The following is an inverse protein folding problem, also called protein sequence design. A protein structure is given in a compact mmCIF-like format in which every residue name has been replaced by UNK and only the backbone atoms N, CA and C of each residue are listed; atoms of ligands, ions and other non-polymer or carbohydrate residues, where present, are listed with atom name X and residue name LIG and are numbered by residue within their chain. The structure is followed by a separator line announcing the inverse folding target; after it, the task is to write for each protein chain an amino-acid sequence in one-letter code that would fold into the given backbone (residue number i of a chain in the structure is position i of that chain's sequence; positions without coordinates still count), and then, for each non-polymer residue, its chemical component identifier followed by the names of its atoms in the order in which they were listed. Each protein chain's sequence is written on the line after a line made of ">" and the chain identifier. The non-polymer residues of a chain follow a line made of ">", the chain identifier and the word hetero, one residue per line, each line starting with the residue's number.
data_IF_187597930159
#
_entry.id   IF_187597930159
#
_cell.length_a   1.000
_cell.length_b   1.000
_cell.length_c   1.000
_cell.angle_alpha   90.00
_cell.angle_beta   90.00
_cell.angle_gamma   90.00
#
_symmetry.space_group_name_H-M   'P 1'
#
loop_
_entity.id
_entity.type
_entity.pdbx_description
1 polymer ?
#
# COMPACT_ATOMS: atom_id res chain seq x y z
N UNK A 1 10.84 8.45 -14.84
CA UNK A 1 11.77 10.09 -15.41
C UNK A 1 12.53 10.24 -14.38
N UNK A 2 13.96 11.15 -15.14
CA UNK A 2 15.13 11.04 -14.55
C UNK A 2 15.14 11.88 -13.42
N UNK A 3 16.00 11.78 -12.37
CA UNK A 3 15.78 12.54 -10.64
C UNK A 3 14.74 11.57 -9.75
N UNK A 4 14.36 10.81 -10.38
CA UNK A 4 13.29 9.85 -9.03
C UNK A 4 14.13 8.93 -8.96
N UNK A 5 14.28 8.31 -7.67
CA UNK A 5 14.83 7.47 -7.28
C UNK A 5 13.63 6.53 -6.87
N UNK A 6 13.79 5.16 -7.22
CA UNK A 6 12.34 4.67 -6.23
C UNK A 6 13.27 3.00 -6.02
N UNK A 7 12.71 2.77 -4.40
CA UNK A 7 13.47 1.04 -4.23
C UNK A 7 12.87 0.44 -3.87
N UNK A 8 12.80 -0.61 -3.97
CA UNK A 8 11.19 -1.70 -3.69
C UNK A 8 12.18 -3.05 -3.37
N UNK A 9 12.10 -3.31 -1.69
CA UNK A 9 12.46 -4.36 -1.07
C UNK A 9 10.87 -4.84 -0.73
N UNK A 10 11.41 -5.92 -0.87
CA UNK A 10 10.34 -7.56 -0.17
C UNK A 10 11.13 -8.47 0.13
N UNK A 11 10.17 -8.99 1.43
CA UNK A 11 10.53 -10.27 2.40
C UNK A 11 9.69 -10.84 2.65
N UNK A 12 10.15 -12.09 2.96
CA UNK A 12 9.05 -13.30 3.40
C UNK A 12 7.44 -13.08 2.80
N UNK A 13 7.63 -12.72 1.52
CA UNK A 13 6.21 -12.59 0.62
C UNK A 13 6.15 -13.96 -0.03
N UNK A 14 4.73 -14.60 -0.20
CA UNK A 14 4.19 -15.76 -1.53
C UNK A 14 4.51 -14.93 -2.36
N UNK A 15 4.49 -15.96 -3.71
CA UNK A 15 4.20 -15.66 -5.43
C UNK A 15 2.93 -14.95 -5.25
N UNK A 16 2.13 -15.20 -4.63
CA UNK A 16 0.52 -14.41 -5.13
C UNK A 16 -0.70 -15.28 -3.94
N UNK A 17 -1.04 -13.55 -3.96
CA UNK A 17 -1.83 -13.32 -2.83
C UNK A 17 -3.76 -13.48 -3.34
N UNK A 18 -3.91 -14.18 -4.39
CA UNK A 18 -5.15 -14.14 -5.04
C UNK A 18 -5.45 -13.04 -5.65
N UNK A 19 -6.57 -12.91 -6.79
CA UNK A 19 -6.66 -11.96 -7.73
C UNK A 19 -6.75 -10.52 -6.76
N UNK A 20 -7.72 -10.41 -6.05
CA UNK A 20 -8.01 -9.41 -4.93
C UNK A 20 -7.26 -8.57 -4.20
N UNK A 21 -6.17 -9.74 -4.04
CA UNK A 21 -5.15 -9.07 -2.90
C UNK A 21 -4.03 -8.54 -4.50
N UNK A 22 -4.10 -8.91 -4.78
CA UNK A 22 -2.96 -8.46 -6.03
C UNK A 22 -2.84 -7.73 -6.85
N UNK A 23 -4.70 -7.66 -6.85
CA UNK A 23 -5.05 -6.14 -7.64
C UNK A 23 -4.92 -4.74 -6.60
N UNK A 24 -5.32 -5.33 -5.37
CA UNK A 24 -5.15 -4.32 -4.33
C UNK A 24 -3.88 -3.66 -3.73
N UNK A 25 -3.11 -4.73 -3.92
CA UNK A 25 -1.77 -4.39 -3.83
C UNK A 25 -1.01 -3.37 -5.10
N UNK A 26 -1.16 -3.81 -6.13
CA UNK A 26 -0.42 -2.54 -6.99
C UNK A 26 -1.33 -1.40 -7.43
N UNK A 27 -3.01 -1.44 -7.55
CA UNK A 27 -3.63 -0.08 -7.57
C UNK A 27 -2.89 0.41 -6.16
N UNK A 28 -2.93 0.27 -5.01
CA UNK A 28 -2.42 0.90 -3.99
C UNK A 28 -1.47 1.65 -4.22
N UNK A 29 -0.30 0.81 -4.51
CA UNK A 29 0.92 1.38 -5.02
C UNK A 29 0.92 2.08 -5.63
N UNK A 30 0.27 2.09 -7.01
CA UNK A 30 0.40 3.21 -7.91
C UNK A 30 -0.18 4.57 -7.67
N UNK A 31 -1.54 4.34 -7.01
CA UNK A 31 -2.13 5.58 -6.47
C UNK A 31 -0.88 6.23 -5.58
N UNK A 32 0.02 5.86 -4.42
CA UNK A 32 0.95 6.57 -3.82
C UNK A 32 2.08 6.63 -4.37
N UNK A 33 2.31 6.02 -5.61
CA UNK A 33 3.75 6.84 -6.27
C UNK A 33 2.82 7.71 -6.80
N UNK A 34 1.63 7.96 -7.24
CA UNK A 34 1.38 9.00 -8.15
C UNK A 34 1.33 10.37 -7.21
N UNK A 35 0.86 10.01 -6.31
CA UNK A 35 0.55 11.00 -4.90
C UNK A 35 2.31 11.50 -4.60
N UNK A 36 2.72 10.64 -4.61
CA UNK A 36 5.11 11.17 -4.10
C UNK A 36 5.21 11.59 -5.41
N UNK A 37 5.11 11.60 -6.41
CA UNK A 37 5.77 11.90 -7.54
C UNK A 37 5.08 13.69 -8.27
N UNK A 38 3.92 13.15 -8.19
CA UNK A 38 2.76 14.34 -8.34
C UNK A 38 2.70 15.63 -7.30
N UNK A 39 2.06 15.50 -6.39
CA UNK A 39 1.92 15.96 -5.40
C UNK A 39 3.10 16.27 -4.53
N UNK A 40 3.69 15.05 -3.85
CA UNK A 40 4.96 15.72 -2.88
C UNK A 40 6.13 15.92 -3.88
N UNK A 41 6.14 15.85 -5.16
CA UNK A 41 7.45 16.32 -5.14
C UNK A 41 8.80 15.47 -4.91
N UNK A 42 7.89 14.66 -4.93
CA UNK A 42 9.58 13.30 -4.01
C UNK A 42 10.49 12.98 -5.24
N UNK A 43 11.69 13.06 -4.62
CA UNK A 43 12.92 12.86 -5.33
C UNK A 43 13.45 11.26 -4.91
N UNK A 44 12.98 10.68 -3.89
CA UNK A 44 13.16 9.36 -3.58
C UNK A 44 12.18 8.40 -2.33
N UNK A 45 12.06 7.50 -2.92
CA UNK A 45 10.56 6.54 -2.45
C UNK A 45 10.48 5.47 -2.30
N UNK A 46 10.89 4.33 -1.13
CA UNK A 46 10.99 3.76 -0.63
C UNK A 46 9.42 2.95 -0.42
N UNK A 47 9.74 1.33 -1.19
CA UNK A 47 8.35 0.30 -1.29
C UNK A 47 8.67 -0.14 -0.68
N UNK A 48 8.06 -0.98 0.59
CA UNK A 48 8.48 -2.22 1.33
C UNK A 48 7.19 -3.12 1.40
N UNK A 49 7.34 -4.39 1.06
CA UNK A 49 5.89 -5.27 0.89
C UNK A 49 6.77 -6.36 2.02
N UNK A 50 6.23 -6.41 3.38
CA UNK A 50 7.00 -8.09 3.55
C UNK A 50 5.40 -8.42 4.50
N UNK A 51 5.45 -9.85 4.81
CA UNK A 51 4.55 -10.51 5.42
C UNK A 51 4.72 -10.92 6.45
N UNK A 52 4.44 -10.36 7.99
CA UNK A 52 4.77 -10.44 9.51
C UNK A 52 3.18 -11.18 9.52
N UNK A 53 3.16 -12.62 10.75
CA UNK A 53 2.13 -12.74 11.55
C UNK A 53 0.72 -12.76 10.79
N UNK A 54 0.73 -13.02 9.69
CA UNK A 54 -0.57 -13.31 9.07
C UNK A 54 -1.02 -12.16 8.13
N UNK A 55 -0.15 -11.09 8.10
CA UNK A 55 -0.75 -9.92 7.54
C UNK A 55 0.68 -9.72 6.88
N UNK A 56 -0.03 -9.20 5.44
CA UNK A 56 0.26 -8.64 4.78
C UNK A 56 0.76 -6.98 4.96
N UNK A 57 2.22 -6.12 4.52
CA UNK A 57 1.86 -5.01 5.12
C UNK A 57 2.91 -4.22 3.81
N UNK A 58 2.72 -3.14 3.31
CA UNK A 58 2.70 -2.51 2.61
C UNK A 58 3.10 -1.08 2.89
N UNK A 59 4.20 -0.79 2.50
CA UNK A 59 4.56 0.88 2.90
C UNK A 59 5.36 1.36 1.85
N UNK A 60 4.65 3.06 1.43
CA UNK A 60 5.32 3.79 0.59
C UNK A 60 5.82 4.94 1.14
N UNK A 61 6.91 4.94 1.33
CA UNK A 61 7.51 6.65 1.71
C UNK A 61 8.44 7.48 0.62
N UNK A 62 7.99 8.71 1.22
CA UNK A 62 9.15 9.23 0.14
C UNK A 62 9.52 10.81 0.94
N UNK A 63 10.25 11.74 0.50
CA UNK A 63 10.77 12.40 0.77
C UNK A 63 10.57 13.73 0.06
N UNK A 64 9.13 13.68 0.06
CA UNK A 64 8.40 14.87 -1.08
C UNK A 64 8.38 16.23 0.22
N UNK A 65 7.42 17.25 0.01
CA UNK A 65 6.94 17.93 0.90
C UNK A 65 5.74 17.96 1.75
N UNK A 66 5.45 16.54 1.60
CA UNK A 66 4.59 16.28 2.72
C UNK A 66 3.20 17.24 2.49
N UNK A 67 2.32 16.53 1.71
CA UNK A 67 0.90 17.02 1.11
C UNK A 67 -0.21 16.44 2.23
N UNK A 68 -0.19 17.20 3.46
CA UNK A 68 -1.76 16.67 4.55
C UNK A 68 -2.59 16.83 3.63
N UNK A 69 -2.72 18.04 3.30
CA UNK A 69 -4.48 18.14 2.53
C UNK A 69 -4.58 17.62 1.71
N UNK A 70 -3.55 17.55 0.47
CA UNK A 70 -3.81 17.09 -0.89
C UNK A 70 -4.48 15.23 -0.83
N UNK A 71 -3.48 15.03 0.07
CA UNK A 71 -3.58 13.52 0.39
C UNK A 71 -4.83 13.04 0.74
N UNK A 72 -5.97 13.55 1.23
CA UNK A 72 -6.87 13.25 1.73
C UNK A 72 -7.84 13.42 0.76
N UNK A 73 -7.78 14.34 -0.47
CA UNK A 73 -8.81 15.00 -1.78
C UNK A 73 -8.83 14.16 -2.37
N UNK A 74 -7.34 13.18 -2.95
CA UNK A 74 -6.75 12.75 -3.66
C UNK A 74 -6.74 11.05 -3.63
N UNK A 75 -7.26 10.09 -3.75
CA UNK A 75 -6.84 9.36 -4.08
C UNK A 75 -7.08 8.31 -3.14
N UNK A 76 -6.87 8.58 -1.08
CA UNK A 76 -6.81 7.97 -0.29
C UNK A 76 -8.02 7.28 -0.04
N UNK A 77 -9.16 7.78 -0.30
CA UNK A 77 -10.63 7.40 -0.24
C UNK A 77 -10.61 6.11 -1.10
N UNK A 78 -10.00 6.38 -2.42
CA UNK A 78 -10.04 5.27 -3.17
C UNK A 78 -9.30 4.11 -2.73
N UNK A 79 -8.48 4.23 -2.03
CA UNK A 79 -7.45 3.01 -0.84
C UNK A 79 -8.47 2.66 -0.24
N UNK A 80 -8.51 3.42 0.50
CA UNK A 80 -9.45 3.26 1.40
C UNK A 80 -10.78 2.32 1.02
N UNK A 81 -11.58 2.62 -0.01
CA UNK A 81 -12.30 1.82 -0.14
C UNK A 81 -11.71 0.17 -0.81
N UNK A 82 -11.10 0.08 -1.60
CA UNK A 82 -10.40 -0.70 -2.17
C UNK A 82 -10.02 -2.22 -0.99
N UNK A 83 -9.34 -1.72 -0.28
CA UNK A 83 -8.42 -2.25 1.29
C UNK A 83 -9.93 -2.86 1.65
N UNK A 84 -11.09 -2.09 1.70
CA UNK A 84 -12.02 -2.61 2.50
C UNK A 84 -12.74 -3.76 1.96
N UNK A 85 -12.38 -4.69 0.60
CA UNK A 85 -12.87 -5.71 0.31
C UNK A 85 -11.81 -6.56 0.87
N UNK A 86 -10.21 -6.19 1.36
CA UNK A 86 -9.94 -7.42 1.53
C UNK A 86 -9.78 -7.23 3.55
N UNK A 87 -10.23 -5.98 3.92
CA UNK A 87 -10.38 -6.14 5.71
C UNK A 87 -9.04 -5.36 5.84
N UNK A 88 -8.14 -4.46 5.09
CA UNK A 88 -7.44 -4.31 5.15
C UNK A 88 -7.55 -2.52 5.45
N UNK A 89 -6.59 -2.51 6.11
CA UNK A 89 -6.39 -0.67 6.78
C UNK A 89 -5.29 -0.19 6.06
N UNK A 90 -5.39 1.52 6.16
CA UNK A 90 -4.54 2.42 5.87
C UNK A 90 -4.66 3.31 6.85
N UNK A 91 -3.32 3.73 6.97
CA UNK A 91 -2.66 4.64 8.11
C UNK A 91 -1.55 5.35 7.41
N UNK A 92 -1.38 6.78 7.55
CA UNK A 92 -0.82 7.60 6.69
C UNK A 92 0.28 8.43 8.04
N UNK A 93 1.74 8.83 7.59
CA UNK A 93 2.18 9.36 8.57
C UNK A 93 3.03 10.64 7.95
N UNK A 94 3.63 11.56 8.94
CA UNK A 94 4.98 12.33 8.28
C UNK A 94 5.77 11.97 9.08
N UNK A 95 6.99 11.65 8.64
CA UNK A 95 8.18 11.28 9.36
C UNK A 95 8.69 12.54 9.76
N UNK A 96 9.76 12.49 11.00
CA UNK A 96 10.28 13.38 11.69
C UNK A 96 11.46 14.57 10.66
N UNK A 97 11.83 13.66 9.82
CA UNK A 97 12.30 14.38 9.17
C UNK A 97 11.97 14.67 7.43
N UNK A 98 10.91 14.76 7.52
CA UNK A 98 10.11 15.19 6.37
C UNK A 98 9.72 14.33 5.51
N UNK A 99 8.56 14.64 4.26
CA UNK A 99 8.06 13.48 3.24
C UNK A 99 6.42 13.19 4.01
N UNK A 100 6.22 11.87 3.19
CA UNK A 100 4.93 11.36 3.56
C UNK A 100 5.24 9.85 3.31
N UNK A 101 4.34 8.76 4.94
CA UNK A 101 4.43 7.84 4.08
C UNK A 101 2.84 7.15 4.51
N UNK A 102 2.68 6.28 3.66
CA UNK A 102 1.47 5.58 3.81
C UNK A 102 1.73 3.78 3.81
N UNK A 103 0.88 3.29 4.59
CA UNK A 103 1.29 2.15 5.18
C UNK A 103 -0.03 1.53 5.20
N UNK A 104 -0.42 0.03 4.41
CA UNK A 104 -1.60 -0.42 4.06
C UNK A 104 -1.29 -2.17 4.83
N UNK A 105 -2.23 -2.53 5.51
CA UNK A 105 -1.79 -3.59 6.27
C UNK A 105 -3.35 -4.80 5.83
N UNK A 106 -3.27 -5.88 5.36
CA UNK A 106 -4.18 -6.83 4.73
C UNK A 106 -4.11 -8.01 5.94
N UNK A 107 -5.10 -8.09 6.19
CA UNK A 107 -5.29 -9.52 7.30
C UNK A 107 -5.27 -11.09 6.27
N UNK A 108 -4.27 -11.41 6.31
CA UNK A 108 -4.59 -13.05 5.29
C UNK A 108 -5.55 -14.23 6.14
N UNK A 109 -5.35 -13.71 7.47
CA UNK A 109 -5.96 -14.57 8.25
C UNK A 109 -7.47 -14.72 7.65
N UNK A 110 -7.92 -13.71 7.62
CA UNK A 110 -9.45 -13.08 7.00
C UNK A 110 -9.89 -14.02 4.83
N UNK A 111 -8.49 -13.14 4.67
CA UNK A 111 -8.74 -13.87 2.97
C UNK A 111 -8.52 -15.25 3.08
N UNK A 112 -7.81 -15.87 3.74
CA UNK A 112 -7.53 -17.33 3.47
C UNK A 112 -9.46 -17.91 4.05
N UNK A 113 -9.80 -17.19 5.06
CA UNK A 113 -11.28 -18.22 5.47
C UNK A 113 -12.14 -17.87 4.24
N UNK A 114 -11.70 -16.66 3.49
CA UNK A 114 -12.88 -16.60 2.63
C UNK A 114 -12.75 -16.68 1.69
N UNK A 115 -11.78 -17.56 1.31
CA UNK A 115 -11.57 -18.05 -0.01
C UNK A 115 -12.01 -20.00 0.63
N UNK A 116 -11.34 -20.07 1.69
CA UNK A 116 -11.78 -21.39 2.51
C UNK A 116 -13.20 -21.53 2.37
N UNK A 117 -14.09 -20.83 2.49
CA UNK A 117 -15.29 -20.88 2.39
C UNK A 117 -15.70 -21.01 1.04
N UNK A 118 -15.52 -20.18 0.57
CA UNK A 118 -16.25 -20.14 -1.43
C UNK A 118 -15.68 -21.80 -1.98
N UNK A 119 -13.90 -22.12 -1.61
CA UNK A 119 -13.95 -23.51 -2.14
C UNK A 119 -14.22 -24.84 -1.33
N UNK A 120 -14.45 -24.63 -0.43
CA UNK A 120 -14.88 -25.40 0.62
C UNK A 120 -16.37 -26.28 0.12
N UNK A 121 -17.33 -25.15 -0.39
CA UNK A 121 -18.35 -25.40 -0.75
C UNK A 121 -18.38 -26.35 -2.00
N UNK A 122 -17.39 -26.54 -2.79
CA UNK A 122 -17.30 -27.88 -3.69
C UNK A 122 -16.12 -29.02 -2.95
#
# INVERSE_FOLDING_TARGET
>A
VSGINIELSSGNIKKDYGRTVNSVIVHTMQEALTNSIRHGRAKNISINLWEKDSVLIMSVQDDGVGTKEIVKGIGLSGMEERLSKTYGTLETSTPPEGGFKVTIKIPLINISLKEGDYNGET
#
